data_IF_395563339723
#
_entry.id   IF_395563339723
#
_cell.length_a   1.000
_cell.length_b   1.000
_cell.length_c   1.000
_cell.angle_alpha   90.00
_cell.angle_beta   90.00
_cell.angle_gamma   90.00
#
_symmetry.space_group_name_H-M   'P 1'
#
loop_
_entity.id
_entity.type
_entity.pdbx_description
1 polymer ?
#
# COMPACT_ATOMS: atom_id res chain seq x y z
N UNK A 1 3.34 -8.21 -28.88
CA UNK A 1 3.17 -10.06 -27.90
C UNK A 1 2.05 -9.23 -27.30
N UNK A 2 0.34 -9.19 -27.17
CA UNK A 2 -0.16 -8.79 -26.30
C UNK A 2 -0.10 -9.74 -24.86
N UNK A 3 -0.06 -9.17 -23.93
CA UNK A 3 0.32 -9.89 -22.90
C UNK A 3 -0.49 -9.50 -21.72
N UNK A 4 -1.73 -8.53 -21.89
CA UNK A 4 -3.11 -8.35 -20.94
C UNK A 4 -4.28 -9.78 -21.06
N UNK A 5 -4.10 -10.67 -21.54
CA UNK A 5 -4.50 -11.78 -21.71
C UNK A 5 -4.14 -12.74 -21.26
N UNK A 6 -2.76 -13.31 -20.19
CA UNK A 6 -2.09 -13.68 -19.62
C UNK A 6 -2.50 -13.47 -18.01
N UNK A 7 -2.51 -14.93 -17.17
CA UNK A 7 -2.68 -15.08 -16.19
C UNK A 7 -1.42 -14.08 -15.08
N UNK A 8 -1.48 -13.52 -14.24
CA UNK A 8 -0.52 -12.26 -13.86
C UNK A 8 -0.14 -12.70 -12.41
N UNK A 9 0.92 -12.80 -11.55
CA UNK A 9 0.96 -12.77 -10.49
C UNK A 9 1.86 -11.81 -9.73
N UNK A 10 1.31 -10.73 -8.97
CA UNK A 10 1.95 -9.63 -8.58
C UNK A 10 1.94 -9.49 -6.94
N UNK A 11 3.78 -10.02 -6.61
CA UNK A 11 3.49 -10.23 -5.02
C UNK A 11 5.02 -9.11 -4.45
N UNK A 12 4.57 -7.95 -5.07
CA UNK A 12 5.31 -6.76 -4.53
C UNK A 12 4.49 -5.28 -5.49
N UNK A 13 4.13 -5.21 -4.50
CA UNK A 13 2.61 -4.07 -4.71
C UNK A 13 2.72 -3.07 -3.73
N UNK A 14 3.13 -2.23 -3.33
CA UNK A 14 2.85 -1.19 -2.19
C UNK A 14 1.67 0.21 -2.23
N UNK A 15 0.54 -0.72 -1.89
CA UNK A 15 -0.94 -0.04 -1.89
C UNK A 15 -0.70 1.47 -1.45
N UNK A 16 0.40 2.09 -0.33
CA UNK A 16 0.31 3.75 -0.84
C UNK A 16 1.32 4.08 -1.16
N UNK A 17 2.05 3.69 -2.33
CA UNK A 17 2.67 3.95 -3.55
C UNK A 17 1.38 3.87 -5.10
N UNK A 18 0.25 3.01 -4.97
CA UNK A 18 -0.77 2.64 -6.31
C UNK A 18 -1.48 3.61 -6.11
N UNK A 19 -1.95 4.66 -5.90
CA UNK A 19 -3.38 4.87 -5.79
C UNK A 19 -3.31 5.44 -6.89
N UNK A 20 -4.36 5.64 -7.87
CA UNK A 20 -5.04 5.55 -9.47
C UNK A 20 -4.82 7.19 -9.19
N UNK A 21 -5.32 7.43 -10.42
CA UNK A 21 -5.60 9.26 -10.66
C UNK A 21 -7.08 9.22 -10.33
N UNK A 22 -7.93 7.90 -10.56
CA UNK A 22 -9.66 8.00 -10.44
C UNK A 22 -9.63 8.25 -8.87
N UNK A 23 -9.12 6.91 -8.20
CA UNK A 23 -9.26 7.34 -6.34
C UNK A 23 -8.64 8.79 -5.65
N UNK A 24 -7.24 9.28 -6.52
CA UNK A 24 -6.70 10.54 -5.59
C UNK A 24 -7.84 11.41 -6.17
N UNK A 25 -8.78 11.36 -6.91
CA UNK A 25 -9.72 12.70 -7.42
C UNK A 25 -10.84 12.70 -7.05
N UNK A 26 -10.97 10.93 -6.66
CA UNK A 26 -12.17 10.92 -5.32
C UNK A 26 -12.27 11.41 -4.40
N UNK A 27 -11.14 11.17 -3.37
CA UNK A 27 -10.86 11.61 -2.18
C UNK A 27 -10.35 13.20 -2.30
N UNK A 28 -9.99 13.92 -3.08
CA UNK A 28 -8.99 15.66 -3.61
C UNK A 28 -10.13 15.54 -5.16
N UNK A 29 -11.28 16.14 -5.35
CA UNK A 29 -12.31 16.57 -6.55
C UNK A 29 -11.37 17.62 -6.85
N UNK A 30 -10.76 18.82 -6.25
CA UNK A 30 -9.82 19.65 -7.22
C UNK A 30 -8.08 19.22 -7.89
N UNK A 31 -8.20 17.88 -7.88
CA UNK A 31 -6.72 17.20 -8.49
C UNK A 31 -7.09 17.43 -9.93
N UNK A 32 -6.21 17.91 -10.71
CA UNK A 32 -6.12 17.53 -11.96
C UNK A 32 -5.27 17.02 -12.49
N UNK A 33 -4.73 16.30 -13.67
CA UNK A 33 -4.13 14.90 -14.29
C UNK A 33 -2.73 16.00 -13.91
N UNK A 34 -2.22 17.09 -13.81
CA UNK A 34 -0.94 17.36 -14.46
C UNK A 34 -0.36 17.92 -12.89
N UNK A 35 -1.15 18.08 -11.62
CA UNK A 35 -0.92 17.98 -10.64
C UNK A 35 -0.57 16.59 -9.95
N UNK A 36 -1.33 15.66 -10.01
CA UNK A 36 -1.29 13.96 -10.19
C UNK A 36 -0.37 13.30 -10.17
N UNK A 37 0.24 14.05 -11.70
CA UNK A 37 1.53 13.48 -12.25
C UNK A 37 2.68 14.00 -11.58
N UNK A 38 2.71 15.26 -11.06
CA UNK A 38 3.99 15.90 -10.71
C UNK A 38 3.94 15.38 -8.61
N UNK A 39 2.88 14.97 -8.05
CA UNK A 39 2.74 14.97 -6.98
C UNK A 39 2.45 13.12 -6.59
N UNK A 40 2.59 12.31 -7.58
CA UNK A 40 2.64 10.79 -7.45
C UNK A 40 3.65 9.85 -8.23
N UNK A 41 3.59 10.24 -9.44
CA UNK A 41 4.47 9.91 -10.58
C UNK A 41 6.18 10.26 -10.00
N UNK A 42 6.94 9.36 -10.41
CA UNK A 42 7.62 9.44 -10.51
C UNK A 42 8.96 9.85 -11.59
N UNK A 43 10.07 10.57 -11.88
CA UNK A 43 10.71 10.95 -13.50
C UNK A 43 11.14 9.52 -13.38
N UNK A 44 11.39 9.23 -15.25
CA UNK A 44 12.48 7.99 -15.57
C UNK A 44 13.02 7.86 -14.86
N UNK A 45 13.84 8.94 -14.24
CA UNK A 45 15.03 8.63 -12.93
C UNK A 45 15.54 9.81 -12.02
N UNK A 46 15.31 9.14 -10.59
CA UNK A 46 15.98 9.70 -9.76
C UNK A 46 17.13 10.06 -9.44
N UNK A 47 17.45 10.42 -8.08
CA UNK A 47 18.80 10.62 -7.51
C UNK A 47 19.47 9.65 -7.12
N UNK A 48 18.38 8.53 -5.96
CA UNK A 48 18.66 7.99 -5.37
C UNK A 48 17.66 7.30 -4.80
N UNK A 49 17.19 6.48 -3.92
CA UNK A 49 15.54 5.75 -3.19
C UNK A 49 15.16 6.57 -2.40
N UNK A 50 15.72 7.31 -1.81
CA UNK A 50 15.66 8.15 -0.79
C UNK A 50 14.21 9.23 -1.61
N UNK A 51 14.83 9.78 -2.99
CA UNK A 51 14.55 10.89 -3.80
C UNK A 51 13.31 10.00 -4.54
N UNK A 52 13.32 8.81 -4.82
CA UNK A 52 12.01 8.18 -5.48
C UNK A 52 11.17 8.05 -4.55
N UNK A 53 11.36 7.72 -2.84
CA UNK A 53 9.97 7.45 -2.16
C UNK A 53 9.47 8.67 -1.53
N UNK A 54 9.99 10.11 -1.80
CA UNK A 54 9.26 11.28 -1.96
C UNK A 54 7.83 11.03 -2.30
N UNK A 55 7.51 10.12 -3.66
CA UNK A 55 6.43 10.33 -4.20
C UNK A 55 5.06 9.61 -3.80
N UNK A 56 5.68 8.93 -2.75
CA UNK A 56 4.64 7.95 -1.47
C UNK A 56 4.25 9.21 -0.64
N UNK A 57 4.84 10.06 0.00
CA UNK A 57 3.93 11.15 1.11
C UNK A 57 2.93 11.43 0.97
N UNK A 58 2.48 11.36 -0.88
CA UNK A 58 1.10 12.17 -1.27
C UNK A 58 0.20 10.94 -0.78
N UNK A 59 0.28 9.80 -1.22
CA UNK A 59 -0.46 8.92 -1.12
C UNK A 59 -0.24 8.46 0.44
N UNK A 60 0.12 8.27 1.78
CA UNK A 60 0.39 8.31 2.64
C UNK A 60 -0.73 9.24 3.29
N UNK A 61 -0.59 10.52 3.27
CA UNK A 61 -1.25 11.84 3.42
C UNK A 61 -2.80 11.49 3.12
N UNK A 62 -2.88 10.81 2.02
CA UNK A 62 -4.68 10.85 1.91
C UNK A 62 -5.38 9.50 2.49
N UNK A 63 -4.44 8.54 2.92
CA UNK A 63 -5.07 7.33 3.66
C UNK A 63 -4.58 7.26 5.23
N UNK A 64 -5.24 8.44 5.69
CA UNK A 64 -5.23 8.48 7.12
C UNK A 64 -6.42 8.64 8.03
N UNK A 65 -8.05 8.15 7.09
CA UNK A 65 -9.16 7.71 7.58
C UNK A 65 -9.52 6.16 6.90
N UNK A 66 -10.27 5.63 7.62
CA UNK A 66 -11.05 4.51 7.40
C UNK A 66 -11.92 4.54 6.16
N UNK A 67 -12.31 5.18 5.86
CA UNK A 67 -12.98 6.17 4.64
C UNK A 67 -12.27 5.96 3.49
N UNK A 68 -10.65 6.50 3.12
CA UNK A 68 -10.11 6.63 2.34
C UNK A 68 -9.24 5.08 2.39
N UNK A 69 -8.60 4.59 3.05
CA UNK A 69 -7.91 3.46 2.98
C UNK A 69 -8.96 2.36 2.43
N UNK A 70 -10.04 2.33 2.74
CA UNK A 70 -11.06 1.70 1.81
C UNK A 70 -11.12 1.83 0.59
N UNK A 71 -11.13 3.09 0.02
CA UNK A 71 -11.76 3.00 -0.98
C UNK A 71 -9.89 3.20 -2.22
N UNK A 72 -9.30 3.70 -1.58
CA UNK A 72 -7.59 2.67 -2.39
C UNK A 72 -7.58 1.58 -2.32
N UNK A 73 -7.95 0.51 -1.08
CA UNK A 73 -7.93 -0.89 -1.12
C UNK A 73 -8.47 -1.43 -2.38
N UNK A 74 -10.00 -0.84 -2.72
CA UNK A 74 -11.22 -1.32 -4.06
C UNK A 74 -10.62 -0.79 -4.82
N UNK A 75 -10.05 0.52 -5.01
CA UNK A 75 -9.70 0.80 -6.58
C UNK A 75 -8.35 0.17 -6.99
N UNK A 76 -7.12 -0.42 -6.05
CA UNK A 76 -6.38 -0.96 -6.66
C UNK A 76 -6.44 -2.79 -6.69
N UNK A 77 -7.87 -3.05 -6.35
CA UNK A 77 -8.14 -4.68 -6.62
C UNK A 77 -8.81 -4.30 -8.08
N UNK A 78 -9.48 -3.50 -8.29
CA UNK A 78 -9.81 -2.85 -9.71
C UNK A 78 -8.81 -2.69 -10.65
N UNK A 79 -7.83 -2.25 -10.52
CA UNK A 79 -6.34 -1.76 -10.96
C UNK A 79 -6.21 -3.52 -11.70
N UNK A 80 -6.02 -4.33 -10.73
CA UNK A 80 -5.57 -5.61 -10.55
C UNK A 80 -6.37 -6.37 -11.52
N UNK A 81 -7.36 -6.50 -11.27
CA UNK A 81 -8.42 -7.22 -12.18
C UNK A 81 -8.30 -6.95 -13.89
N UNK A 82 -8.48 -5.71 -13.85
CA UNK A 82 -8.43 -4.65 -15.77
C UNK A 82 -6.66 -5.26 -15.99
N UNK A 83 -5.72 -5.09 -15.47
CA UNK A 83 -4.51 -5.79 -15.81
C UNK A 83 -4.23 -7.25 -16.08
N UNK A 84 -5.67 -8.41 -15.67
CA UNK A 84 -5.31 -9.39 -15.53
C UNK A 84 -4.82 -10.58 -14.50
N UNK A 85 -4.34 -9.72 -13.51
CA UNK A 85 -3.83 -10.56 -12.44
C UNK A 85 -4.43 -11.06 -11.74
N UNK A 86 -4.26 -12.66 -11.22
CA UNK A 86 -5.03 -13.70 -10.66
C UNK A 86 -4.81 -13.47 -9.33
N UNK A 87 -3.66 -13.27 -8.61
CA UNK A 87 -3.15 -13.45 -7.39
C UNK A 87 -2.36 -11.99 -7.15
N UNK A 88 -2.60 -11.74 -5.58
CA UNK A 88 -1.68 -10.68 -5.15
C UNK A 88 -1.33 -10.62 -3.75
N UNK A 89 0.25 -10.33 -3.86
CA UNK A 89 0.78 -10.02 -2.05
C UNK A 89 0.28 -8.82 -2.42
N UNK A 90 -0.05 -7.96 -1.72
CA UNK A 90 -0.12 -6.26 -1.56
C UNK A 90 0.11 -5.94 -0.31
N UNK A 91 1.21 -4.59 -0.09
CA UNK A 91 2.37 -4.68 0.97
C UNK A 91 1.92 -3.61 1.26
N UNK A 92 2.10 -2.95 3.00
CA UNK A 92 2.00 -1.63 3.06
C UNK A 92 2.39 -1.46 4.72
N UNK A 93 3.08 0.17 5.30
CA UNK A 93 3.16 0.53 6.13
C UNK A 93 1.95 0.58 7.31
N UNK A 94 1.67 -0.20 8.25
CA UNK A 94 0.23 0.54 8.63
C UNK A 94 0.60 1.69 9.85
N UNK A 95 1.77 1.74 10.28
CA UNK A 95 2.11 2.74 11.06
C UNK A 95 2.35 3.70 10.57
N UNK A 96 2.14 4.11 9.14
CA UNK A 96 1.98 5.34 8.33
C UNK A 96 0.38 6.55 8.06
N UNK A 97 -0.14 5.35 9.12
CA UNK A 97 -2.11 5.96 8.44
C UNK A 97 -2.28 6.27 9.93
N UNK A 98 -1.67 7.04 10.89
CA UNK A 98 -2.37 6.70 12.52
C UNK A 98 -2.41 8.47 12.73
N UNK A 99 -2.35 9.53 11.29
CA UNK A 99 -1.86 10.58 12.01
C UNK A 99 -3.59 11.90 11.94
N UNK A 100 -4.79 10.88 12.16
CA UNK A 100 -5.77 11.25 12.24
C UNK A 100 -6.80 10.57 13.21
N UNK A 101 -5.49 9.93 14.22
CA UNK A 101 -6.03 9.50 14.97
C UNK A 101 -6.64 8.02 15.10
N UNK A 102 -6.15 6.78 14.14
CA UNK A 102 -6.41 5.76 13.97
C UNK A 102 -5.69 5.05 14.72
N UNK A 103 -5.41 4.07 15.30
CA UNK A 103 -5.05 2.88 15.88
C UNK A 103 -4.37 1.52 15.25
N UNK A 104 -3.01 1.38 14.89
CA UNK A 104 -2.42 0.40 13.90
C UNK A 104 -3.63 -1.20 13.92
N UNK A 105 -4.28 -1.35 14.52
CA UNK A 105 -5.06 -2.17 14.37
C UNK A 105 -6.00 -1.87 13.23
N UNK A 106 -6.94 -0.68 14.10
CA UNK A 106 -7.82 -0.17 13.30
C UNK A 106 -7.31 -0.19 11.65
N UNK A 107 -6.10 0.39 11.31
CA UNK A 107 -5.67 0.61 10.21
C UNK A 107 -5.58 -0.62 9.27
N UNK A 108 -5.38 -1.69 10.13
CA UNK A 108 -5.30 -3.23 9.14
C UNK A 108 -6.44 -3.95 9.47
N UNK A 109 -7.33 -3.59 10.19
CA UNK A 109 -8.47 -3.97 9.92
C UNK A 109 -9.73 -3.47 8.96
N UNK A 110 -9.44 -2.25 8.67
CA UNK A 110 -9.75 -1.54 7.53
C UNK A 110 -9.51 -1.82 5.98
N UNK A 111 -8.34 -1.83 5.67
CA UNK A 111 -7.53 -2.39 4.99
C UNK A 111 -7.80 -3.88 4.31
N UNK A 112 -8.18 -4.76 5.55
CA UNK A 112 -8.47 -6.65 5.26
C UNK A 112 -9.62 -6.21 5.04
N UNK A 113 -11.14 -5.96 5.69
CA UNK A 113 -12.15 -5.74 5.66
C UNK A 113 -12.40 -5.28 3.75
N UNK A 114 -11.86 -4.10 3.32
CA UNK A 114 -11.77 -3.79 2.01
C UNK A 114 -10.96 -4.96 0.67
N UNK A 115 -9.98 -5.30 1.39
CA UNK A 115 -9.32 -6.65 0.28
C UNK A 115 -10.63 -7.57 0.51
N UNK A 116 -11.27 -8.42 1.30
CA UNK A 116 -11.99 -9.21 1.24
C UNK A 116 -13.25 -8.80 0.50
N UNK A 117 -13.75 -7.41 0.71
CA UNK A 117 -14.51 -6.96 -0.05
C UNK A 117 -14.36 -6.79 -1.81
N UNK A 118 -13.20 -6.19 -1.67
CA UNK A 118 -12.29 -6.61 -3.27
C UNK A 118 -11.97 -7.88 -4.07
N UNK A 119 -11.68 -8.60 -3.39
CA UNK A 119 -11.23 -9.71 -3.88
C UNK A 119 -12.82 -10.59 -4.41
N UNK A 120 -14.07 -10.44 -3.46
CA UNK A 120 -15.68 -10.85 -4.23
C UNK A 120 -15.98 -9.96 -4.91
N UNK A 121 -15.51 -8.74 -4.96
CA UNK A 121 -16.00 -7.83 -6.08
C UNK A 121 -15.41 -8.32 -7.66
N UNK A 122 -14.20 -8.66 -7.66
CA UNK A 122 -13.31 -8.79 -8.71
C UNK A 122 -12.87 -10.22 -9.03
N UNK A 123 -12.60 -10.93 -8.18
CA UNK A 123 -12.21 -12.33 -8.29
C UNK A 123 -10.81 -12.12 -8.54
N UNK A 124 -9.84 -11.16 -8.10
CA UNK A 124 -8.55 -11.57 -8.00
C UNK A 124 -8.60 -11.92 -6.69
N UNK A 125 -7.79 -12.72 -6.60
CA UNK A 125 -7.02 -13.59 -5.11
C UNK A 125 -6.01 -12.73 -4.31
N UNK A 126 -6.19 -12.30 -3.22
CA UNK A 126 -5.03 -11.54 -2.20
C UNK A 126 -5.20 -11.31 -1.33
N UNK A 127 -3.58 -10.98 -0.97
CA UNK A 127 -3.04 -10.99 0.99
C UNK A 127 -1.93 -9.75 1.01
N UNK A 128 -2.40 -9.90 2.11
CA UNK A 128 -1.80 -8.75 3.03
C UNK A 128 -0.12 -8.99 3.71
N UNK A 129 1.09 -8.23 3.14
CA UNK A 129 1.94 -7.99 3.83
C UNK A 129 2.58 -6.99 4.93
N UNK A 130 2.30 -7.17 6.04
CA UNK A 130 2.84 -5.52 7.00
C UNK A 130 4.23 -5.32 6.76
N UNK A 131 4.32 -3.76 6.51
CA UNK A 131 5.60 -3.21 6.57
C UNK A 131 6.29 -2.47 7.49
N UNK A 132 7.29 -3.02 8.16
CA UNK A 132 7.89 -1.81 8.95
C UNK A 132 8.72 -1.29 8.06
N UNK A 133 9.46 0.04 8.21
CA UNK A 133 10.12 0.74 8.10
C UNK A 133 11.39 0.74 8.09
N UNK A 134 12.53 0.99 7.27
CA UNK A 134 14.15 0.42 8.18
C UNK A 134 14.18 1.85 8.87
N UNK A 135 13.74 3.45 8.76
CA UNK A 135 13.71 4.37 9.54
C UNK A 135 13.19 4.63 11.09
N UNK A 136 12.34 3.20 11.00
CA UNK A 136 11.60 2.86 12.30
C UNK A 136 12.12 2.41 13.56
N UNK A 137 12.26 2.94 14.80
CA UNK A 137 13.11 2.22 16.27
C UNK A 137 12.34 1.16 16.35
N UNK A 138 13.39 -0.01 17.16
CA UNK A 138 12.70 -1.51 16.86
C UNK A 138 11.23 -1.58 17.57
N UNK A 139 10.75 -0.95 18.75
CA UNK A 139 9.67 -1.38 19.20
C UNK A 139 8.81 -0.96 17.87
N UNK A 140 8.50 -0.36 17.03
CA UNK A 140 8.16 -0.35 15.93
C UNK A 140 7.92 -1.56 15.28
N UNK A 141 8.86 -1.97 14.69
CA UNK A 141 9.06 -3.42 14.04
C UNK A 141 8.36 -4.13 14.58
N UNK A 142 8.94 -4.55 16.28
CA UNK A 142 8.60 -5.44 16.93
C UNK A 142 6.45 -5.22 16.95
N UNK A 143 6.25 -3.78 17.12
CA UNK A 143 4.53 -3.66 17.08
C UNK A 143 4.38 -3.91 15.40
N UNK A 144 4.79 -3.76 14.39
CA UNK A 144 4.22 -4.47 13.35
C UNK A 144 4.37 -5.83 12.96
N UNK A 145 5.49 -6.87 13.48
CA UNK A 145 5.70 -7.84 13.69
C UNK A 145 4.22 -8.86 14.81
N UNK A 146 4.27 -7.55 16.08
CA UNK A 146 2.75 -8.37 16.96
C UNK A 146 1.62 -7.98 15.81
N UNK A 147 1.21 -6.79 14.80
CA UNK A 147 0.27 -6.89 14.01
C UNK A 147 -0.20 -8.11 13.23
N UNK A 148 0.86 -8.51 12.36
CA UNK A 148 1.18 -9.81 11.53
C UNK A 148 0.32 -10.88 12.49
N UNK A 149 1.17 -11.32 13.82
CA UNK A 149 0.67 -12.03 14.58
C UNK A 149 -0.54 -12.18 15.43
N UNK A 150 -1.39 -10.78 15.46
CA UNK A 150 -2.53 -10.87 15.36
C UNK A 150 -3.76 -11.00 14.55
N UNK A 151 -3.20 -10.74 13.37
CA UNK A 151 -4.22 -10.76 12.09
C UNK A 151 -3.93 -12.27 11.68
N UNK A 152 -3.15 -13.17 12.36
CA UNK A 152 -2.66 -14.55 11.85
C UNK A 152 -4.37 -15.32 11.59
N UNK A 153 -4.37 -15.90 10.45
CA UNK A 153 -5.68 -16.80 9.48
C UNK A 153 -6.78 -15.68 9.11
N UNK A 154 -6.21 -14.67 9.53
CA UNK A 154 -7.14 -13.95 7.85
C UNK A 154 -6.03 -13.38 6.72
N UNK A 155 -6.64 -12.94 5.47
CA UNK A 155 -5.82 -12.48 4.39
C UNK A 155 -4.05 -11.89 4.78
N UNK A 156 -3.65 -11.50 5.96
CA UNK A 156 -2.86 -11.38 6.35
C UNK A 156 -1.83 -12.05 6.42
N UNK A 157 -0.63 -12.41 5.37
CA UNK A 157 0.27 -13.67 4.84
C UNK A 157 1.48 -13.35 5.16
N UNK A 158 1.95 -12.31 5.49
CA UNK A 158 3.43 -11.89 5.94
C UNK A 158 3.72 -10.42 6.70
N UNK A 159 5.03 -10.55 6.46
CA UNK A 159 5.85 -9.22 7.15
C UNK A 159 6.91 -8.38 6.43
N UNK A 160 7.17 -7.62 6.18
CA UNK A 160 7.71 -7.12 4.93
C UNK A 160 8.92 -5.85 5.52
N UNK A 161 9.81 -5.48 5.25
CA UNK A 161 10.93 -4.34 5.68
C UNK A 161 11.38 -3.52 4.12
N UNK A 162 10.73 -2.29 4.20
CA UNK A 162 11.00 -1.48 3.59
C UNK A 162 11.61 -0.41 3.54
N UNK A 163 11.31 1.12 3.19
CA UNK A 163 12.09 1.75 2.79
C UNK A 163 13.76 1.79 2.63
N UNK A 164 14.15 3.35 2.70
CA UNK A 164 15.62 3.77 2.00
C UNK A 164 16.73 3.23 3.04
N UNK A 165 17.36 1.86 2.46
CA UNK A 165 18.36 0.66 2.42
C UNK A 165 19.35 1.60 2.97
N UNK A 166 19.95 2.85 1.87
CA UNK A 166 21.40 3.13 2.28
C UNK A 166 21.81 3.84 3.49
N UNK A 167 20.67 4.57 3.88
CA UNK A 167 20.46 5.48 5.18
C UNK A 167 19.99 4.54 6.27
N UNK A 168 19.73 3.73 6.19
CA UNK A 168 19.05 2.86 7.27
C UNK A 168 19.55 1.12 6.86
N UNK A 169 20.67 1.13 8.01
CA UNK A 169 20.85 -0.27 7.83
C UNK A 169 20.02 -1.56 8.80
N UNK A 170 19.90 -2.70 8.53
CA UNK A 170 18.99 -3.96 9.45
C UNK A 170 19.09 -3.87 10.68
N UNK A 171 20.08 -3.19 11.42
CA UNK A 171 20.63 -3.97 12.63
C UNK A 171 19.45 -3.41 13.96
N UNK A 172 19.08 -2.50 13.38
CA UNK A 172 17.70 -1.96 14.35
C UNK A 172 16.22 -3.03 14.01
N UNK A 173 16.29 -4.23 13.15
CA UNK A 173 14.99 -5.15 13.23
C UNK A 173 14.84 -6.09 13.62
#
# INVERSE_FOLDING_TARGET
MDWNHLPKVELHLHLDCSLSFEVVRAICPEMDEQAYREAFIAPPKCTDLADFLRKAINGILLMQTRENLRLVTLDLLRQLEREGVIYAEIRFAPLEHLREGLHPEDVVETVLDALEEGVGETGVEAGLLLCTLRHYAPWQSMETARLVQRFRGTRVVGFDIASDEANYPIDAH
#
